data_IF_735275905767
#
_entry.id   IF_735275905767
#
_cell.length_a   1.000
_cell.length_b   1.000
_cell.length_c   1.000
_cell.angle_alpha   90.00
_cell.angle_beta   90.00
_cell.angle_gamma   90.00
#
_symmetry.space_group_name_H-M   'P 1'
#
loop_
_entity.id
_entity.type
_entity.pdbx_description
1 polymer ?
#
# COMPACT_ATOMS: atom_id res chain seq x y z
N UNK A 1 -16.87 -15.17 2.21
CA UNK A 1 -15.75 -14.91 3.55
C UNK A 1 -15.03 -13.36 3.40
N UNK A 2 -14.38 -12.79 3.99
CA UNK A 2 -13.90 -11.58 4.16
C UNK A 2 -12.63 -11.77 2.94
N UNK A 3 -11.51 -10.75 2.74
CA UNK A 3 -10.47 -10.93 2.02
C UNK A 3 -9.41 -12.05 2.27
N UNK A 4 -9.10 -11.82 3.25
CA UNK A 4 -7.71 -13.13 3.61
C UNK A 4 -8.21 -14.74 3.20
N UNK A 5 -9.46 -14.99 3.69
CA UNK A 5 -10.46 -16.10 2.85
C UNK A 5 -10.18 -16.21 1.70
N UNK A 6 -10.42 -15.13 1.29
CA UNK A 6 -10.20 -15.47 -0.15
C UNK A 6 -9.09 -15.80 -0.89
N UNK A 7 -8.17 -15.19 -0.57
CA UNK A 7 -6.55 -15.39 -0.67
C UNK A 7 -6.20 -16.73 -0.78
N UNK A 8 -6.74 -16.93 0.78
CA UNK A 8 -5.94 -18.70 0.88
C UNK A 8 -6.75 -19.22 0.05
N UNK A 9 -7.97 -19.49 -0.41
CA UNK A 9 -9.19 -19.96 -1.19
C UNK A 9 -8.32 -20.30 -2.39
N UNK A 10 -7.93 -18.88 -3.29
CA UNK A 10 -7.44 -18.86 -4.41
C UNK A 10 -6.24 -19.21 -4.78
N UNK A 11 -4.95 -19.06 -3.74
CA UNK A 11 -3.91 -20.00 -3.89
C UNK A 11 -4.12 -21.56 -3.62
N UNK A 12 -5.33 -21.91 -2.64
CA UNK A 12 -5.55 -23.10 -2.69
C UNK A 12 -5.67 -24.35 -3.63
N UNK A 13 -6.84 -23.31 -4.34
CA UNK A 13 -7.03 -23.47 -5.78
C UNK A 13 -6.18 -23.96 -6.91
N UNK A 14 -5.53 -23.09 -7.02
CA UNK A 14 -4.23 -22.61 -7.33
C UNK A 14 -3.11 -23.46 -7.42
N UNK A 15 -2.46 -24.10 -6.34
CA UNK A 15 -1.60 -25.42 -5.97
C UNK A 15 -2.06 -26.58 -7.08
N UNK A 16 -3.58 -26.75 -6.23
CA UNK A 16 -4.42 -28.12 -6.53
C UNK A 16 -4.43 -28.15 -7.94
N UNK A 17 -4.68 -27.28 -8.67
CA UNK A 17 -4.32 -27.33 -10.55
C UNK A 17 -3.14 -27.45 -11.26
N UNK A 18 -2.11 -26.76 -10.31
CA UNK A 18 -0.72 -26.74 -10.99
C UNK A 18 0.12 -28.99 -10.59
N UNK A 19 -0.30 -28.85 -9.41
CA UNK A 19 -0.01 -30.48 -8.83
C UNK A 19 -0.99 -31.58 -9.36
N UNK A 20 -2.00 -31.28 -8.79
CA UNK A 20 -3.07 -33.09 -9.09
C UNK A 20 -3.17 -32.92 -10.42
N UNK A 21 -3.90 -31.56 -11.34
CA UNK A 21 -4.17 -31.33 -12.54
C UNK A 21 -5.85 -31.55 -12.72
N UNK A 22 -6.39 -31.48 -11.57
CA UNK A 22 -7.81 -31.13 -10.95
C UNK A 22 -8.67 -29.72 -11.50
N UNK A 23 -8.78 -29.41 -12.40
CA UNK A 23 -9.52 -28.22 -12.48
C UNK A 23 -10.88 -28.01 -11.19
N UNK A 24 -10.53 -27.12 -10.73
CA UNK A 24 -11.62 -26.41 -9.75
C UNK A 24 -12.48 -25.28 -9.95
N UNK A 25 -13.44 -25.42 -10.00
CA UNK A 25 -14.31 -24.18 -10.26
C UNK A 25 -14.34 -23.65 -8.65
N UNK A 26 -13.69 -22.16 -8.57
CA UNK A 26 -13.88 -21.29 -7.51
C UNK A 26 -14.57 -20.21 -7.67
N UNK A 27 -15.53 -19.89 -6.75
CA UNK A 27 -16.66 -18.98 -6.76
C UNK A 27 -16.38 -18.11 -5.18
N UNK A 28 -16.29 -16.83 -5.27
CA UNK A 28 -15.44 -16.24 -4.23
C UNK A 28 -16.83 -15.51 -3.95
N UNK A 29 -17.93 -15.55 -2.69
CA UNK A 29 -18.62 -14.76 -2.51
C UNK A 29 -18.29 -14.13 -0.68
N UNK A 30 -18.17 -12.59 -1.42
CA UNK A 30 -17.51 -11.67 -0.54
C UNK A 30 -18.56 -11.50 1.09
N UNK A 31 -18.10 -11.57 1.56
CA UNK A 31 -19.21 -11.37 2.77
C UNK A 31 -18.83 -9.93 3.79
N UNK A 32 -17.84 -8.86 3.40
CA UNK A 32 -17.41 -7.60 3.37
C UNK A 32 -16.50 -6.89 2.38
N UNK A 33 -16.85 -5.70 2.12
CA UNK A 33 -16.02 -5.47 1.19
C UNK A 33 -14.70 -4.53 1.91
N UNK A 34 -13.85 -5.62 2.55
CA UNK A 34 -12.30 -5.22 3.10
C UNK A 34 -11.11 -4.63 2.53
N UNK A 35 -10.96 -5.19 1.57
CA UNK A 35 -9.87 -5.30 0.71
C UNK A 35 -10.10 -5.40 -0.52
N UNK A 36 -9.47 -4.80 -1.68
CA UNK A 36 -8.92 -4.85 -2.84
C UNK A 36 -8.90 -6.18 -3.67
N UNK A 37 -8.93 -7.36 -2.86
CA UNK A 37 -8.06 -8.54 -3.19
C UNK A 37 -9.32 -9.79 -4.12
N UNK A 38 -10.86 -9.02 -4.32
CA UNK A 38 -11.71 -10.36 -4.89
C UNK A 38 -11.38 -10.90 -6.08
N UNK A 39 -11.10 -9.91 -7.49
CA UNK A 39 -10.85 -9.90 -8.44
C UNK A 39 -9.59 -10.46 -8.97
N UNK A 40 -9.01 -10.39 -8.18
CA UNK A 40 -7.01 -10.61 -8.54
C UNK A 40 -6.58 -11.37 -8.42
N UNK A 41 -5.92 -11.59 -9.46
CA UNK A 41 -5.16 -13.14 -10.11
C UNK A 41 -4.09 -12.95 -9.00
N UNK A 42 -3.65 -12.29 -8.21
CA UNK A 42 -2.68 -12.53 -7.16
C UNK A 42 -3.25 -13.03 -6.37
N UNK A 43 -2.50 -13.05 -4.75
CA UNK A 43 -2.90 -13.99 -3.40
C UNK A 43 -1.38 -12.83 -2.31
N UNK A 44 -2.27 -12.07 -1.37
CA UNK A 44 -1.41 -11.98 -0.31
C UNK A 44 -1.54 -12.81 1.00
N UNK A 45 0.01 -13.19 1.07
CA UNK A 45 -0.14 -14.40 2.40
C UNK A 45 1.08 -13.98 2.75
N UNK A 46 1.02 -14.52 3.98
CA UNK A 46 2.55 -14.83 4.69
C UNK A 46 3.40 -16.08 4.82
N UNK A 47 4.86 -15.42 4.25
CA UNK A 47 5.88 -16.58 4.12
C UNK A 47 6.29 -16.41 4.49
N UNK A 48 7.15 -17.28 5.70
CA UNK A 48 7.83 -16.87 6.81
C UNK A 48 7.73 -15.50 7.38
N UNK A 49 6.74 -15.19 8.08
CA UNK A 49 6.52 -13.95 8.70
C UNK A 49 6.41 -12.76 8.20
N UNK A 50 6.39 -13.12 6.89
CA UNK A 50 6.38 -11.74 5.78
C UNK A 50 5.39 -11.39 5.05
N UNK A 51 5.05 -10.41 4.68
CA UNK A 51 3.37 -10.39 3.76
C UNK A 51 3.97 -10.66 2.08
N UNK A 52 3.62 -11.55 1.87
CA UNK A 52 4.21 -11.62 0.01
C UNK A 52 3.03 -11.69 -0.77
N UNK A 53 3.14 -11.00 -2.06
CA UNK A 53 2.08 -11.39 -3.22
C UNK A 53 2.80 -12.23 -3.80
N UNK A 54 2.12 -13.44 -4.50
CA UNK A 54 1.90 -14.77 -4.81
C UNK A 54 0.98 -13.99 -6.48
N UNK A 55 2.11 -14.92 -7.13
CA UNK A 55 0.83 -15.21 -8.50
C UNK A 55 0.00 -16.19 -8.72
N UNK A 56 -1.36 -16.37 -8.37
CA UNK A 56 -2.28 -16.79 -7.89
C UNK A 56 -3.12 -17.55 -9.50
N UNK A 57 -4.75 -17.52 -9.21
CA UNK A 57 -5.44 -17.22 -10.24
C UNK A 57 -6.42 -15.96 -9.91
N UNK A 58 -7.32 -16.14 -10.97
CA UNK A 58 -8.73 -16.04 -11.07
C UNK A 58 -9.57 -16.31 -10.30
N UNK A 59 -10.64 -16.19 -9.80
CA UNK A 59 -12.09 -16.64 -9.26
C UNK A 59 -12.42 -17.36 -10.47
N UNK A 60 -13.16 -18.04 -10.71
CA UNK A 60 -14.19 -18.09 -11.88
C UNK A 60 -15.56 -16.99 -11.79
N UNK A 61 -15.93 -17.18 -10.38
CA UNK A 61 -16.87 -15.86 -9.80
C UNK A 61 -16.79 -14.99 -8.74
N UNK A 62 -17.35 -14.22 -8.88
CA UNK A 62 -17.42 -13.36 -7.83
C UNK A 62 -18.75 -13.08 -7.68
N UNK A 63 -19.46 -13.24 -6.39
CA UNK A 63 -20.71 -13.27 -6.28
C UNK A 63 -20.62 -12.04 -5.35
N UNK A 64 -21.26 -10.93 -5.48
CA UNK A 64 -21.53 -9.46 -4.15
C UNK A 64 -22.80 -9.68 -3.56
N UNK A 65 -23.52 -9.76 -2.86
CA UNK A 65 -24.37 -10.15 -2.32
C UNK A 65 -24.53 -8.59 -1.58
N UNK A 66 -25.77 -7.90 -2.31
CA UNK A 66 -25.70 -6.60 -1.23
C UNK A 66 -26.40 -6.48 -0.07
N UNK A 67 -27.35 -7.34 0.44
CA UNK A 67 -27.81 -7.55 1.76
C UNK A 67 -26.75 -8.14 2.79
N UNK A 68 -25.67 -9.01 2.42
CA UNK A 68 -25.55 -9.45 3.08
C UNK A 68 -23.57 -8.39 3.17
N UNK A 69 -23.68 -7.78 2.27
CA UNK A 69 -22.53 -6.58 2.00
C UNK A 69 -23.11 -5.20 3.18
N UNK A 70 -23.77 -5.01 3.53
CA UNK A 70 -24.97 -4.23 3.83
C UNK A 70 -24.69 -4.53 5.51
N UNK A 71 -24.58 -5.88 5.82
CA UNK A 71 -24.34 -6.36 7.16
C UNK A 71 -23.63 -6.52 7.75
N UNK A 72 -21.97 -6.35 7.04
CA UNK A 72 -21.21 -6.26 7.49
C UNK A 72 -20.82 -4.92 8.45
N UNK A 73 -20.00 -5.18 9.42
CA UNK A 73 -19.33 -4.32 10.22
C UNK A 73 -19.14 -3.13 9.59
N UNK A 74 -19.39 -2.06 10.13
CA UNK A 74 -18.88 -0.83 9.58
C UNK A 74 -17.28 -0.63 9.14
N UNK A 75 -16.69 -0.99 10.26
CA UNK A 75 -14.93 -0.69 10.17
C UNK A 75 -14.70 -1.57 8.97
N UNK A 76 -15.00 -2.18 8.78
CA UNK A 76 -14.98 -3.44 7.06
C UNK A 76 -15.18 -2.75 6.08
N UNK A 77 -16.18 -1.82 5.88
CA UNK A 77 -16.42 -1.12 5.08
C UNK A 77 -15.73 -0.12 4.74
N UNK A 78 -15.23 0.76 6.17
CA UNK A 78 -14.08 1.94 6.33
C UNK A 78 -12.76 1.43 5.78
N UNK A 79 -12.29 -0.07 6.58
CA UNK A 79 -11.25 -0.37 5.60
C UNK A 79 -10.94 -0.84 4.39
N UNK A 80 -12.40 -1.01 3.43
CA UNK A 80 -11.95 -1.14 1.97
C UNK A 80 -11.93 0.14 1.41
N UNK A 81 -12.38 1.25 1.47
CA UNK A 81 -12.79 2.20 1.60
C UNK A 81 -11.41 2.98 1.61
N UNK A 82 -10.37 2.75 2.55
CA UNK A 82 -8.93 2.81 2.94
C UNK A 82 -7.48 2.26 1.90
N UNK A 83 -8.05 0.84 1.77
CA UNK A 83 -7.27 0.33 0.70
C UNK A 83 -7.48 0.59 -0.62
N UNK A 84 -8.90 0.84 -0.79
CA UNK A 84 -8.79 1.63 -2.18
C UNK A 84 -8.52 2.78 -2.78
N UNK A 85 -8.08 3.83 -1.34
CA UNK A 85 -6.99 5.15 -1.70
C UNK A 85 -5.74 4.93 -1.89
N UNK A 86 -4.99 3.83 -1.50
CA UNK A 86 -3.87 3.48 -2.30
C UNK A 86 -3.64 3.82 -3.23
N UNK A 87 -4.42 3.39 -4.18
CA UNK A 87 -4.48 4.15 -5.93
C UNK A 87 -4.05 5.37 -5.98
N UNK A 88 -4.28 5.97 -5.53
CA UNK A 88 -3.74 8.16 -5.05
C UNK A 88 -2.58 8.05 -4.28
N UNK A 89 -1.61 6.95 -5.10
CA UNK A 89 -0.09 7.16 -4.23
C UNK A 89 0.90 5.89 -4.85
N UNK A 90 0.22 4.81 -5.25
CA UNK A 90 1.22 3.27 -5.20
C UNK A 90 1.23 3.68 -6.87
N UNK A 91 0.62 4.21 -7.85
CA UNK A 91 0.63 4.86 -8.93
C UNK A 91 2.09 5.41 -9.40
N UNK A 92 2.05 6.48 -8.13
CA UNK A 92 3.07 7.49 -8.45
C UNK A 92 4.35 6.60 -8.12
N UNK A 93 4.69 5.73 -7.02
CA UNK A 93 5.69 4.74 -6.28
C UNK A 93 6.22 3.92 -8.27
N UNK A 94 4.82 3.25 -8.68
CA UNK A 94 5.08 2.60 -9.75
C UNK A 94 5.70 3.23 -11.27
N UNK A 95 5.18 4.39 -11.35
CA UNK A 95 5.62 5.65 -11.95
C UNK A 95 7.36 5.94 -11.67
N UNK A 96 7.42 6.07 -10.60
CA UNK A 96 8.95 6.19 -9.93
C UNK A 96 9.96 5.63 -10.28
N UNK A 97 9.57 4.46 -9.76
CA UNK A 97 10.33 3.05 -10.06
C UNK A 97 10.97 2.76 -11.74
N UNK A 98 9.81 3.13 -12.76
CA UNK A 98 10.09 2.87 -14.33
C UNK A 98 10.74 3.95 -14.49
N UNK A 99 10.68 5.53 -14.16
CA UNK A 99 11.61 6.52 -14.76
C UNK A 99 13.08 6.13 -14.14
N UNK A 100 13.04 5.69 -13.74
CA UNK A 100 15.00 5.37 -12.94
C UNK A 100 15.20 3.16 -13.32
N UNK A 101 14.17 3.02 -14.21
CA UNK A 101 14.51 1.34 -14.75
C UNK A 101 14.43 0.72 -13.44
N UNK A 102 13.84 0.36 -12.33
CA UNK A 102 14.08 -0.21 -11.30
C UNK A 102 13.10 -1.34 -11.66
N UNK A 103 11.58 -0.95 -12.47
CA UNK A 103 10.95 -1.69 -13.01
C UNK A 103 10.41 -2.40 -14.07
N UNK A 104 10.71 -3.55 -15.06
CA UNK A 104 10.61 -4.09 -16.46
C UNK A 104 9.25 -2.99 -16.92
N UNK A 105 8.69 -3.26 -16.27
CA UNK A 105 7.02 -3.13 -17.48
C UNK A 105 5.99 -1.45 -16.27
N UNK A 106 5.63 -0.85 -17.15
CA UNK A 106 4.49 0.13 -16.51
C UNK A 106 3.61 0.05 -18.00
N UNK A 107 1.81 0.44 -17.05
CA UNK A 107 1.15 0.80 -18.22
C UNK A 107 0.09 1.72 -17.78
N UNK A 108 -0.59 2.20 -18.26
CA UNK A 108 -1.61 3.11 -17.83
C UNK A 108 -2.84 2.28 -18.14
N UNK A 109 -3.08 1.25 -18.64
CA UNK A 109 -4.34 0.81 -18.36
C UNK A 109 -5.18 0.24 -17.41
N UNK A 110 -4.07 -0.26 -16.13
CA UNK A 110 -5.09 -0.45 -14.40
C UNK A 110 -6.09 1.16 -13.95
N UNK A 111 -5.14 2.10 -14.51
CA UNK A 111 -6.03 3.70 -14.46
C UNK A 111 -6.95 3.85 -15.09
N UNK A 112 -6.62 3.39 -16.61
CA UNK A 112 -7.88 3.82 -17.37
C UNK A 112 -9.26 2.77 -17.47
N UNK A 113 -8.67 1.35 -16.28
CA UNK A 113 -9.77 0.46 -15.85
C UNK A 113 -10.58 0.88 -14.49
N UNK A 114 -10.07 1.76 -13.86
CA UNK A 114 -10.14 2.25 -12.60
C UNK A 114 -11.47 3.35 -12.78
N UNK A 115 -10.77 4.17 -13.64
CA UNK A 115 -11.29 5.74 -13.94
C UNK A 115 -10.97 7.03 -13.82
N UNK A 116 -11.49 8.06 -14.36
CA UNK A 116 -11.09 9.23 -14.33
C UNK A 116 -11.81 9.69 -13.08
N UNK A 117 -11.36 10.91 -12.68
CA UNK A 117 -11.54 11.64 -11.55
C UNK A 117 -12.60 10.67 -10.30
N UNK A 118 -11.70 10.04 -9.75
CA UNK A 118 -11.94 9.01 -8.76
C UNK A 118 -11.72 9.92 -7.44
N UNK A 119 -10.99 10.29 -7.04
CA UNK A 119 -10.55 11.42 -5.93
C UNK A 119 -12.52 12.02 -5.42
N UNK A 120 -12.71 12.99 -6.48
CA UNK A 120 -14.12 13.41 -6.49
C UNK A 120 -15.16 12.72 -6.42
N UNK A 121 -15.69 11.40 -7.15
CA UNK A 121 -16.24 10.64 -6.77
C UNK A 121 -15.95 9.86 -5.71
N UNK A 122 -14.72 9.61 -5.17
CA UNK A 122 -14.76 9.01 -3.79
C UNK A 122 -15.61 9.50 -2.73
N UNK A 123 -14.99 11.46 -2.76
CA UNK A 123 -15.39 12.17 -2.16
C UNK A 123 -17.15 12.68 -2.05
N UNK A 124 -17.56 12.64 -2.80
CA UNK A 124 -18.83 12.66 -2.94
C UNK A 124 -19.45 10.89 -2.53
N UNK A 125 -19.33 9.61 -2.49
CA UNK A 125 -19.47 8.83 -1.77
C UNK A 125 -18.94 8.42 -0.77
N UNK A 126 -18.28 8.80 0.05
CA UNK A 126 -17.65 9.05 1.25
C UNK A 126 -18.17 8.56 2.35
N UNK A 127 -19.13 9.86 2.51
CA UNK A 127 -20.58 9.65 3.74
C UNK A 127 -21.44 8.28 3.58
N UNK A 128 -22.12 8.04 2.16
CA UNK A 128 -22.61 6.90 2.01
C UNK A 128 -22.08 5.85 1.79
N UNK A 129 -20.40 5.50 2.15
CA UNK A 129 -20.01 4.40 2.02
C UNK A 129 -20.19 3.94 4.07
N UNK A 130 -18.94 5.28 4.39
CA UNK A 130 -19.22 5.29 5.67
C UNK A 130 -20.50 4.64 6.66
N UNK A 131 -21.42 5.46 6.44
CA UNK A 131 -23.07 5.29 6.86
C UNK A 131 -23.63 3.46 6.06
N UNK A 132 -22.65 2.79 5.54
CA UNK A 132 -23.05 1.31 4.59
C UNK A 132 -24.54 1.74 4.25
N UNK A 133 -24.59 2.90 3.51
CA UNK A 133 -25.94 3.06 2.58
C UNK A 133 -25.71 2.03 1.15
N UNK A 134 -26.71 1.19 0.85
CA UNK A 134 -26.60 0.86 -0.21
C UNK A 134 -26.25 1.45 -1.90
N UNK A 135 -25.95 2.75 -1.62
CA UNK A 135 -25.40 3.08 -3.02
C UNK A 135 -24.08 3.20 -2.62
N UNK A 136 -23.61 3.70 -1.68
CA UNK A 136 -22.36 3.32 -0.85
C UNK A 136 -21.12 2.29 -1.27
N UNK A 137 -21.94 1.28 -0.91
CA UNK A 137 -21.68 -0.33 -0.68
C UNK A 137 -21.46 -0.44 -2.09
N UNK A 138 -22.46 -0.05 -2.94
CA UNK A 138 -22.29 -0.41 -4.31
C UNK A 138 -21.37 0.22 -5.17
N UNK A 139 -20.86 1.00 -4.86
CA UNK A 139 -19.93 1.92 -5.40
C UNK A 139 -18.66 1.23 -4.73
N UNK A 140 -18.50 1.39 -3.67
CA UNK A 140 -17.02 0.69 -3.05
C UNK A 140 -16.93 -1.23 -3.60
N UNK A 141 -18.10 -1.66 -3.70
CA UNK A 141 -18.03 -2.68 -4.39
C UNK A 141 -17.46 -2.83 -6.04
N UNK A 142 -17.95 -1.94 -6.38
CA UNK A 142 -17.64 -2.05 -8.38
C UNK A 142 -16.13 -1.70 -7.64
N UNK A 143 -15.84 -0.82 -7.04
CA UNK A 143 -13.94 -0.18 -7.47
C UNK A 143 -13.34 -1.26 -6.59
N UNK A 144 -13.90 -1.84 -5.53
CA UNK A 144 -12.42 -2.78 -4.77
C UNK A 144 -12.35 -4.34 -6.62
N UNK A 145 -13.38 -4.67 -6.62
CA UNK A 145 -13.72 -5.82 -8.16
C UNK A 145 -12.80 -4.89 -9.08
N UNK A 146 -12.91 -3.87 -9.84
CA UNK A 146 -12.18 -2.86 -10.35
C UNK A 146 -10.42 -2.75 -9.91
N UNK A 147 -10.36 -3.15 -8.92
CA UNK A 147 -9.10 -2.72 -8.40
C UNK A 147 -8.12 -3.98 -8.58
N UNK A 148 -8.63 -5.50 -8.25
CA UNK A 148 -8.55 -6.54 -8.34
C UNK A 148 -8.29 -6.70 -9.99
N UNK A 149 -8.88 -6.54 -10.55
CA UNK A 149 -8.87 -6.39 -12.21
C UNK A 149 -7.70 -5.74 -12.85
N UNK A 150 -7.43 -5.11 -12.21
CA UNK A 150 -6.28 -3.50 -12.44
C UNK A 150 -5.40 -4.09 -12.58
N UNK A 151 -4.77 -4.75 -11.41
CA UNK A 151 -3.54 -5.39 -10.63
C UNK A 151 -3.39 -6.89 -12.01
N UNK A 152 -4.81 -7.55 -12.04
CA UNK A 152 -4.15 -8.42 -12.98
C UNK A 152 -4.09 -8.93 -14.22
N UNK A 153 -4.58 -7.38 -14.65
CA UNK A 153 -4.16 -6.55 -16.14
C UNK A 153 -2.62 -6.87 -16.40
N UNK A 154 -1.97 -6.56 -15.57
CA UNK A 154 -0.13 -5.83 -15.59
C UNK A 154 0.43 -6.68 -14.46
N UNK A 155 -0.62 -8.06 -14.14
CA UNK A 155 -0.20 -9.36 -12.69
C UNK A 155 0.80 -8.71 -12.37
N UNK A 156 0.66 -7.62 -11.54
CA UNK A 156 1.57 -7.01 -10.41
C UNK A 156 0.38 -5.87 -9.41
N UNK A 157 0.64 -6.49 -8.27
CA UNK A 157 0.11 -5.61 -7.43
C UNK A 157 0.60 -3.62 -7.63
N UNK A 158 1.32 -3.77 -8.37
CA UNK A 158 1.55 -2.04 -8.14
C UNK A 158 1.12 -1.04 -8.29
N UNK A 159 -0.05 -0.85 -9.29
CA UNK A 159 -1.33 -0.01 -9.20
C UNK A 159 -2.14 0.29 -8.01
N UNK A 160 -1.78 -0.53 -7.33
CA UNK A 160 -2.34 -0.51 -6.03
C UNK A 160 -1.43 -1.16 -4.64
N UNK A 161 -0.39 -0.49 -4.79
CA UNK A 161 0.40 -1.33 -3.70
C UNK A 161 1.77 -0.85 -3.98
N UNK A 162 2.00 0.19 -2.73
CA UNK A 162 3.13 1.12 -2.77
C UNK A 162 3.78 1.13 -1.62
N UNK A 163 4.37 2.47 -1.48
CA UNK A 163 4.62 2.61 0.00
C UNK A 163 3.79 2.53 1.25
N UNK A 164 2.59 3.10 1.01
CA UNK A 164 1.27 2.35 2.25
C UNK A 164 1.09 1.12 2.49
N UNK A 165 1.04 0.40 1.60
CA UNK A 165 0.66 -1.02 1.67
C UNK A 165 2.10 -1.97 2.34
N UNK A 166 3.20 -1.47 1.91
CA UNK A 166 4.69 -1.67 3.10
C UNK A 166 4.63 -1.53 4.38
N UNK A 167 4.34 0.02 4.66
CA UNK A 167 3.98 0.29 6.08
C UNK A 167 2.78 -0.50 6.55
N UNK A 168 1.81 -1.13 6.37
CA UNK A 168 0.86 -1.91 6.71
C UNK A 168 1.38 -2.82 6.72
N UNK A 169 2.11 -3.58 6.45
CA UNK A 169 3.17 -5.27 5.80
C UNK A 169 3.82 -5.22 7.72
N UNK A 170 4.52 -4.21 7.29
CA UNK A 170 5.65 -4.35 8.82
C UNK A 170 4.74 -3.95 9.42
N UNK A 171 3.59 -3.51 9.64
CA UNK A 171 2.54 -3.54 11.00
C UNK A 171 2.09 -4.69 11.05
N UNK A 172 1.83 -5.14 10.06
CA UNK A 172 0.81 -6.64 10.59
C UNK A 172 2.22 -7.70 10.91
N UNK A 173 3.35 -7.50 10.41
CA UNK A 173 4.36 -8.37 10.86
C UNK A 173 5.11 -8.29 12.28
N UNK A 174 5.05 -7.49 12.87
CA UNK A 174 5.48 -6.81 14.42
C UNK A 174 4.31 -7.37 15.03
N UNK A 175 3.31 -7.64 14.56
CA UNK A 175 1.75 -7.63 15.80
C UNK A 175 2.25 -8.79 16.91
N UNK A 176 2.75 -9.60 15.96
CA UNK A 176 2.65 -11.00 17.25
C UNK A 176 3.97 -10.90 18.04
N UNK A 177 4.86 -10.11 17.82
CA UNK A 177 6.45 -9.82 18.44
C UNK A 177 5.60 -8.68 19.40
N UNK A 178 4.72 -7.95 19.17
CA UNK A 178 4.67 -7.17 20.41
C UNK A 178 3.37 -7.23 20.91
N UNK A 179 3.05 -8.50 20.62
CA UNK A 179 1.70 -8.82 21.53
C UNK A 179 0.48 -8.09 21.23
N UNK A 180 0.22 -7.40 20.34
CA UNK A 180 -1.26 -6.46 19.33
C UNK A 180 -1.60 -7.41 18.83
N UNK A 181 -3.17 -7.65 18.46
CA UNK A 181 -3.92 -8.09 17.45
C UNK A 181 -3.98 -7.17 16.37
N UNK A 182 -3.78 -8.16 15.12
CA UNK A 182 -4.26 -7.54 13.80
C UNK A 182 -5.10 -6.83 13.75
N UNK A 183 -4.99 -5.07 12.90
CA UNK A 183 -5.89 -4.39 12.57
C UNK A 183 -6.46 -4.49 11.39
N UNK A 184 -7.16 -4.11 11.24
CA UNK A 184 -7.82 -4.14 9.48
C UNK A 184 -7.10 -3.66 8.84
N UNK A 185 -6.56 -4.25 7.68
CA UNK A 185 -5.40 -4.00 6.67
C UNK A 185 -5.87 -2.77 5.66
N UNK A 186 -6.93 -2.64 5.50
CA UNK A 186 -7.51 -1.58 4.60
C UNK A 186 -7.21 -0.62 5.44
N UNK A 187 -7.74 -0.19 6.50
CA UNK A 187 -7.51 0.92 7.63
C UNK A 187 -6.38 1.37 7.80
N UNK A 188 -5.26 0.42 8.40
CA UNK A 188 -3.64 0.75 8.01
C UNK A 188 -3.43 1.28 7.18
N UNK A 189 -4.22 1.04 5.63
CA UNK A 189 -3.41 1.24 4.36
C UNK A 189 -4.23 2.81 3.92
N UNK A 190 -5.45 2.77 4.57
CA UNK A 190 -5.96 4.14 4.30
C UNK A 190 -5.71 5.35 5.25
N UNK A 191 -4.53 5.21 6.62
CA UNK A 191 -3.48 5.97 7.09
C UNK A 191 -2.15 6.40 6.66
N UNK A 192 -2.16 5.10 6.22
CA UNK A 192 -0.49 4.82 5.46
C UNK A 192 -0.65 5.77 4.26
N UNK A 193 -1.74 6.11 3.65
CA UNK A 193 -2.17 6.37 2.28
C UNK A 193 -2.00 7.73 2.28
N UNK A 194 -2.59 8.54 3.54
CA UNK A 194 -2.30 9.99 3.66
C UNK A 194 -0.91 10.17 3.95
N UNK A 195 -0.26 9.23 5.01
CA UNK A 195 1.20 10.04 4.64
C UNK A 195 2.21 9.75 3.84
N UNK A 196 2.28 8.46 2.55
CA UNK A 196 2.22 8.38 1.78
C UNK A 196 2.46 9.79 0.71
N UNK A 197 1.24 10.02 0.55
CA UNK A 197 0.86 11.12 0.10
C UNK A 197 1.71 12.58 0.34
N UNK A 198 1.97 12.48 1.81
CA UNK A 198 2.63 13.56 2.59
C UNK A 198 4.44 13.87 2.32
N UNK A 199 4.78 12.79 1.29
CA UNK A 199 5.73 12.16 1.37
C UNK A 199 6.30 12.75 0.20
N UNK A 200 4.55 12.56 -0.47
CA UNK A 200 5.26 12.84 -2.00
C UNK A 200 5.30 14.31 -2.54
N UNK A 201 4.72 15.12 -1.25
CA UNK A 201 4.22 16.38 -1.31
C UNK A 201 5.43 16.51 -0.37
N UNK A 202 6.81 16.64 -0.05
CA UNK A 202 7.70 16.82 0.56
C UNK A 202 8.80 16.68 -0.65
N UNK A 203 8.68 15.14 -1.41
CA UNK A 203 9.77 15.29 -2.28
C UNK A 203 9.41 16.05 -3.25
N UNK A 204 8.31 16.40 -3.71
CA UNK A 204 7.80 17.76 -5.25
C UNK A 204 8.65 19.14 -4.72
N UNK A 205 8.43 19.05 -2.84
CA UNK A 205 8.64 20.72 -2.38
C UNK A 205 10.31 20.92 -2.23
N UNK A 206 10.88 19.38 -1.87
CA UNK A 206 12.26 19.96 -1.49
C UNK A 206 12.82 18.77 -2.35
N UNK A 207 12.84 18.15 -3.51
CA UNK A 207 14.22 17.47 -4.24
C UNK A 207 14.82 18.74 -4.88
N UNK A 208 15.81 19.01 -4.89
CA UNK A 208 16.72 19.22 -5.78
C UNK A 208 17.17 18.49 -6.81
N UNK A 209 17.01 18.61 -8.34
CA UNK A 209 17.72 17.77 -9.28
C UNK A 209 19.11 18.02 -9.40
N UNK A 210 19.98 18.76 -8.87
CA UNK A 210 21.04 19.58 -8.42
C UNK A 210 22.26 17.93 -7.70
N UNK A 211 21.02 17.65 -6.30
CA UNK A 211 21.71 17.14 -5.75
C UNK A 211 22.57 16.03 -5.87
N UNK A 212 23.76 15.58 -4.73
CA UNK A 212 24.54 14.45 -4.92
C UNK A 212 23.51 13.53 -5.50
N UNK A 213 24.25 12.00 -6.36
CA UNK A 213 23.43 10.72 -6.92
C UNK A 213 23.21 10.03 -5.19
N UNK A 214 22.10 9.63 -5.22
CA UNK A 214 21.49 9.29 -3.82
C UNK A 214 22.57 7.57 -3.87
N UNK A 215 23.03 7.65 -2.50
CA UNK A 215 24.06 6.64 -2.29
C UNK A 215 23.39 5.66 -1.10
N UNK A 216 22.86 4.19 -1.88
CA UNK A 216 22.38 3.52 -1.41
C UNK A 216 23.56 2.83 -0.33
N UNK A 217 23.12 2.54 0.98
CA UNK A 217 23.89 1.16 1.16
C UNK A 217 24.56 0.53 1.34
N UNK A 218 25.89 -0.22 1.46
CA UNK A 218 26.31 -1.19 0.62
C UNK A 218 25.66 -2.69 1.11
N UNK A 219 26.04 -3.34 0.18
CA UNK A 219 25.31 -4.87 0.88
C UNK A 219 25.20 -5.49 2.11
N UNK A 220 26.18 -5.20 2.52
CA UNK A 220 26.25 -5.77 3.83
C UNK A 220 26.36 -4.86 5.38
N UNK A 221 25.84 -3.65 4.80
CA UNK A 221 25.25 -2.38 5.82
C UNK A 221 23.83 -2.61 5.42
N UNK A 222 23.27 -2.46 4.84
CA UNK A 222 21.84 -3.17 4.20
C UNK A 222 21.41 -4.25 4.75
N UNK A 223 21.98 -5.44 4.88
CA UNK A 223 22.14 -6.96 5.25
C UNK A 223 21.96 -6.73 6.75
N UNK A 224 23.32 -6.07 7.67
CA UNK A 224 23.45 -5.66 8.82
C UNK A 224 21.51 -4.92 9.55
N UNK A 225 21.42 -3.75 8.59
CA UNK A 225 20.43 -3.05 9.15
C UNK A 225 19.01 -3.96 9.03
N UNK A 226 18.63 -4.63 8.19
CA UNK A 226 17.60 -5.72 7.54
C UNK A 226 17.68 -6.56 9.38
N UNK A 227 18.71 -7.08 9.74
CA UNK A 227 19.03 -8.28 10.76
C UNK A 227 18.43 -7.23 12.11
N UNK A 228 19.19 -5.97 12.17
CA UNK A 228 18.91 -5.30 13.31
C UNK A 228 17.49 -5.22 13.72
N UNK A 229 16.92 -4.97 12.21
CA UNK A 229 15.41 -4.27 12.58
C UNK A 229 14.27 -5.35 12.92
N UNK A 230 14.59 -7.11 12.03
CA UNK A 230 13.24 -7.77 11.89
C UNK A 230 14.02 -8.54 12.96
N UNK A 231 15.06 -9.00 13.24
CA UNK A 231 15.86 -10.55 14.56
C UNK A 231 14.69 -10.22 15.83
N UNK A 232 14.90 -8.74 16.13
CA UNK A 232 13.41 -8.42 17.56
C UNK A 232 12.06 -9.10 17.42
N UNK A 233 11.42 -8.81 15.62
CA UNK A 233 10.15 -9.62 15.41
C UNK A 233 10.22 -10.99 15.38
N UNK A 234 11.44 -11.84 14.89
CA UNK A 234 11.89 -12.67 14.49
C UNK A 234 12.95 -13.55 14.61
N UNK A 235 13.19 -13.71 16.32
CA UNK A 235 14.35 -14.22 16.86
C UNK A 235 15.23 -15.89 15.78
N UNK A 236 14.45 -16.31 14.94
CA UNK A 236 14.84 -17.35 14.13
C UNK A 236 15.76 -16.76 12.83
N UNK A 237 15.56 -15.70 12.74
CA UNK A 237 16.47 -14.78 11.41
C UNK A 237 15.53 -14.73 10.56
N UNK A 238 14.53 -15.75 10.19
CA UNK A 238 13.63 -16.41 9.01
C UNK A 238 13.58 -14.97 7.95
N UNK A 239 12.51 -14.02 9.19
CA UNK A 239 12.06 -12.64 8.42
C UNK A 239 13.19 -11.92 8.03
N UNK A 240 14.23 -12.22 8.33
CA UNK A 240 15.28 -11.11 8.06
C UNK A 240 15.98 -11.74 7.02
N UNK A 241 16.13 -12.47 6.96
CA UNK A 241 16.81 -13.89 5.81
C UNK A 241 15.75 -13.07 4.15
N UNK A 242 14.62 -13.68 4.50
CA UNK A 242 13.18 -13.16 3.44
C UNK A 242 13.10 -11.16 3.22
N UNK A 243 13.46 -10.47 4.06
CA UNK A 243 13.46 -9.05 3.90
C UNK A 243 14.99 -8.91 2.72
N UNK A 244 16.16 -10.01 3.37
CA UNK A 244 17.39 -9.19 2.63
C UNK A 244 16.87 -9.96 1.00
N UNK A 245 16.32 -11.03 0.60
CA UNK A 245 16.49 -11.83 -0.35
C UNK A 245 15.99 -10.58 -0.85
N UNK A 246 14.75 -9.53 -1.06
CA UNK A 246 13.73 -9.18 -1.96
C UNK A 246 14.76 -7.57 -1.91
N UNK A 247 15.33 -7.00 -0.92
CA UNK A 247 16.00 -5.64 -0.92
C UNK A 247 17.53 -5.90 -1.43
N UNK A 248 18.03 -6.84 -1.27
CA UNK A 248 19.14 -7.58 -1.92
C UNK A 248 19.13 -7.22 -4.00
N UNK A 249 18.00 -7.73 -4.08
CA UNK A 249 17.67 -7.38 -5.09
C UNK A 249 17.33 -6.21 -5.79
N UNK A 250 16.45 -5.89 -4.65
CA UNK A 250 16.34 -4.54 -5.21
C UNK A 250 17.61 -3.69 -5.20
N UNK A 251 18.77 -3.28 -4.47
CA UNK A 251 20.15 -2.47 -4.67
C UNK A 251 20.91 -3.14 -5.40
N UNK A 252 20.65 -4.45 -5.70
CA UNK A 252 21.93 -4.76 -6.52
C UNK A 252 21.23 -4.05 -8.44
N UNK A 253 19.84 -4.24 -8.57
CA UNK A 253 18.64 -3.39 -9.63
C UNK A 253 19.40 -1.77 -9.53
N UNK A 254 19.29 -1.30 -8.71
CA UNK A 254 19.83 0.39 -7.80
C UNK A 254 21.26 0.50 -8.99
N UNK A 255 22.23 -0.45 -8.19
CA UNK A 255 23.67 -0.59 -8.62
C UNK A 255 23.69 -0.18 -10.14
N UNK A 256 22.91 -1.57 -10.85
CA UNK A 256 23.02 -1.81 -12.47
C UNK A 256 22.55 -0.73 -13.48
N UNK A 257 21.16 0.49 -12.57
CA UNK A 257 20.82 1.39 -13.66
C UNK A 257 21.18 2.58 -12.65
N UNK A 258 22.34 3.04 -12.14
CA UNK A 258 22.64 4.53 -10.92
C UNK A 258 23.12 5.41 -12.05
N UNK A 259 23.40 5.19 -13.48
CA UNK A 259 23.20 5.79 -14.21
C UNK A 259 21.75 6.85 -14.50
N UNK A 260 20.71 6.18 -14.28
CA UNK A 260 19.47 6.27 -15.09
C UNK A 260 19.46 7.75 -14.45
N UNK A 261 19.58 7.44 -12.82
CA UNK A 261 19.56 8.52 -12.37
C UNK A 261 19.80 10.18 -12.98
N UNK A 262 20.78 10.05 -13.24
CA UNK A 262 20.96 11.76 -14.63
C UNK A 262 20.02 11.81 -15.29
N UNK A 263 19.80 10.32 -16.11
CA UNK A 263 18.26 11.55 -17.09
C UNK A 263 16.85 11.34 -16.03
N UNK A 264 17.04 10.70 -15.20
CA UNK A 264 15.96 10.92 -14.34
C UNK A 264 15.52 12.87 -13.72
N UNK A 265 16.85 12.82 -13.20
CA UNK A 265 17.35 14.51 -12.55
C UNK A 265 17.05 15.66 -14.09
N UNK A 266 17.33 15.09 -15.46
CA UNK A 266 16.96 15.79 -15.90
C UNK A 266 16.03 16.46 -16.37
N UNK A 267 15.35 15.11 -16.49
CA UNK A 267 13.76 15.42 -17.05
C UNK A 267 12.98 15.58 -15.85
N UNK A 268 13.16 16.04 -14.52
CA UNK A 268 12.53 15.89 -13.65
C UNK A 268 11.55 16.85 -13.99
N UNK A 269 12.18 18.67 -14.00
CA UNK A 269 11.32 19.68 -13.59
C UNK A 269 10.09 19.66 -14.76
N UNK A 270 10.40 18.99 -16.24
CA UNK A 270 9.67 19.08 -17.19
C UNK A 270 8.32 17.54 -17.45
N UNK A 271 9.28 17.16 -16.55
CA UNK A 271 8.07 15.58 -17.17
C UNK A 271 7.85 14.47 -16.29
N UNK A 272 9.16 13.96 -14.85
CA UNK A 272 8.78 13.56 -13.90
C UNK A 272 7.91 14.11 -12.92
N UNK A 273 8.42 15.42 -12.57
CA UNK A 273 7.64 15.95 -11.18
C UNK A 273 6.28 15.98 -11.65
N UNK A 274 5.71 16.78 -12.86
CA UNK A 274 4.46 17.06 -13.23
C UNK A 274 3.97 15.99 -13.77
N UNK A 275 4.29 14.95 -13.67
CA UNK A 275 3.39 13.58 -13.60
C UNK A 275 3.14 13.07 -12.87
N UNK A 276 4.08 13.25 -12.17
CA UNK A 276 3.69 12.62 -10.55
C UNK A 276 2.62 13.50 -9.93
N UNK A 277 2.65 14.50 -10.05
CA UNK A 277 1.42 15.72 -9.34
C UNK A 277 0.24 15.05 -9.84
N UNK A 278 0.13 14.47 -11.38
CA UNK A 278 -1.13 13.97 -11.81
C UNK A 278 -1.25 12.56 -11.29
N UNK A 279 -0.56 12.05 -10.60
CA UNK A 279 -0.57 10.19 -10.19
C UNK A 279 -1.30 10.17 -8.96
N UNK A 280 -0.42 11.22 -8.26
CA UNK A 280 -0.37 11.27 -6.69
C UNK A 280 -1.43 12.61 -6.32
N UNK A 281 -2.58 12.39 -5.58
CA UNK A 281 -3.13 12.99 -5.14
C UNK A 281 -3.47 13.73 -3.77
N UNK A 282 -3.36 15.03 -3.49
CA UNK A 282 -2.79 15.74 -2.07
C UNK A 282 -2.79 14.96 -1.11
N UNK A 283 -1.86 14.74 -0.42
CA UNK A 283 -2.44 14.56 1.08
C UNK A 283 -4.06 14.87 2.09
N UNK A 284 -4.32 16.06 1.75
CA UNK A 284 -5.45 16.64 2.36
C UNK A 284 -6.21 15.64 1.21
N UNK A 285 -6.19 16.04 0.19
CA UNK A 285 -7.85 15.31 -0.67
C UNK A 285 -7.91 13.91 0.06
N UNK A 286 -7.09 12.90 0.29
CA UNK A 286 -7.34 11.11 0.85
C UNK A 286 -7.58 11.44 1.60
N UNK A 287 -7.20 12.69 3.34
CA UNK A 287 -7.74 12.59 4.25
C UNK A 287 -9.13 13.04 4.11
N UNK A 288 -9.42 14.04 3.45
CA UNK A 288 -11.08 14.69 3.63
C UNK A 288 -12.10 13.66 2.95
N UNK A 289 -11.72 12.69 2.29
CA UNK A 289 -12.29 11.24 1.30
C UNK A 289 -12.67 10.39 2.85
N UNK A 290 -11.12 9.72 3.48
CA UNK A 290 -11.48 8.95 4.67
C UNK A 290 -11.95 9.80 5.54
N UNK A 291 -12.10 11.23 5.87
CA UNK A 291 -12.60 11.60 7.43
C UNK A 291 -14.51 11.39 7.04
N UNK A 292 -14.86 11.94 5.99
CA UNK A 292 -15.88 12.32 5.33
C UNK A 292 -16.72 10.93 5.32
N UNK A 293 -15.91 9.55 5.28
CA UNK A 293 -16.36 8.47 5.95
C UNK A 293 -16.18 8.06 6.84
N UNK A 294 -15.76 8.64 7.68
CA UNK A 294 -15.54 8.39 9.22
C UNK A 294 -14.70 7.46 9.49
N UNK A 295 -13.69 6.82 8.38
CA UNK A 295 -12.51 6.54 8.74
C UNK A 295 -11.41 7.03 9.49
N UNK A 296 -10.79 5.81 10.49
CA UNK A 296 -9.35 6.34 11.21
C UNK A 296 -8.47 7.22 10.42
N UNK A 297 -8.12 8.00 11.00
CA UNK A 297 -7.18 9.35 10.53
C UNK A 297 -5.59 9.42 11.45
N UNK A 298 -5.19 8.47 12.25
CA UNK A 298 -3.87 8.47 12.52
C UNK A 298 -3.75 6.71 12.82
N UNK A 299 -2.64 6.04 13.20
CA UNK A 299 -2.78 5.24 13.84
C UNK A 299 -2.90 4.74 15.07
N UNK A 300 -2.97 5.80 15.92
CA UNK A 300 -3.58 5.76 17.26
C UNK A 300 -5.11 5.49 17.30
N UNK A 301 -5.48 6.00 16.74
CA UNK A 301 -7.21 6.04 16.22
C UNK A 301 -7.95 4.40 15.60
N UNK A 302 -6.95 3.67 15.28
CA UNK A 302 -7.20 2.47 14.58
C UNK A 302 -8.01 1.76 15.50
N UNK A 303 -8.38 0.47 14.89
CA UNK A 303 -8.81 -0.51 15.97
C UNK A 303 -8.54 -2.13 15.62
N UNK A 304 -7.40 -2.44 16.36
CA UNK A 304 -6.96 -1.78 17.77
C UNK A 304 -6.21 -1.16 17.81
N UNK A 305 -5.43 0.14 18.35
CA UNK A 305 -5.43 1.13 18.28
C UNK A 305 -3.06 0.59 18.00
N UNK A 306 -2.60 1.35 17.37
CA UNK A 306 -1.29 1.03 16.64
C UNK A 306 -0.61 2.38 17.44
N UNK A 307 0.27 1.60 18.26
CA UNK A 307 0.62 2.87 19.14
C UNK A 307 2.29 3.51 18.20
N UNK A 308 2.60 4.53 18.46
CA UNK A 308 3.42 5.17 18.24
C UNK A 308 4.49 4.95 17.60
N UNK A 309 5.13 4.49 18.69
CA UNK A 309 6.65 3.47 18.51
C UNK A 309 6.61 2.66 17.51
N UNK A 310 5.57 1.66 17.23
CA UNK A 310 5.30 0.83 15.95
C UNK A 310 5.01 1.40 14.53
N UNK A 311 4.50 2.33 14.69
CA UNK A 311 4.01 2.71 13.34
C UNK A 311 5.14 3.48 13.44
N UNK A 312 6.01 4.42 14.14
CA UNK A 312 7.49 5.16 13.53
C UNK A 312 8.15 3.76 13.12
N UNK A 313 8.07 2.61 13.69
CA UNK A 313 9.62 1.59 13.44
C UNK A 313 8.67 1.05 11.75
N UNK A 314 7.10 1.34 11.58
CA UNK A 314 6.72 0.66 10.47
C UNK A 314 7.64 1.78 9.09
N UNK A 315 7.44 2.94 9.58
CA UNK A 315 7.47 4.22 8.09
C UNK A 315 8.85 3.91 8.56
N UNK A 316 10.08 3.58 9.17
CA UNK A 316 11.28 3.59 9.02
C UNK A 316 11.56 2.43 8.23
N UNK A 317 11.10 1.38 8.98
CA UNK A 317 11.39 0.12 7.79
C UNK A 317 10.46 -0.54 6.80
N UNK A 318 9.65 -0.14 6.21
CA UNK A 318 8.84 -0.54 5.49
C UNK A 318 9.53 -0.49 4.10
N UNK A 319 11.20 0.86 3.42
CA UNK A 319 11.55 0.25 2.39
C UNK A 319 12.21 -0.93 2.26
N UNK A 320 12.29 -1.27 3.24
CA UNK A 320 13.04 -2.99 3.49
C UNK A 320 12.76 -4.17 3.48
N UNK A 321 11.50 -4.30 3.28
CA UNK A 321 10.34 -5.48 2.98
C UNK A 321 10.73 -5.78 1.91
N UNK A 322 11.00 -5.54 0.77
CA UNK A 322 10.35 -5.87 -0.54
C UNK A 322 11.48 -5.50 -1.92
N UNK A 323 10.84 -6.48 -2.99
CA UNK A 323 11.53 -5.72 -3.95
C UNK A 323 11.59 -4.76 -4.70
N UNK A 324 10.38 -4.11 -4.84
CA UNK A 324 10.20 -3.09 -5.77
C UNK A 324 10.51 -1.34 -4.70
N UNK A 325 11.39 -0.52 -5.86
CA UNK A 325 11.71 0.38 -5.62
C UNK A 325 10.34 1.30 -5.13
N UNK A 326 10.14 2.25 -4.28
CA UNK A 326 9.03 3.43 -3.97
C UNK A 326 9.88 4.69 -3.25
N UNK A 327 8.64 5.53 -3.19
CA UNK A 327 9.32 6.96 -2.06
C UNK A 327 10.31 6.74 -1.05
N UNK A 328 10.10 5.55 -0.41
CA UNK A 328 10.21 5.59 1.09
C UNK A 328 12.00 4.94 0.58
N UNK A 329 12.23 4.23 -0.67
CA UNK A 329 12.90 4.03 -0.76
C UNK A 329 14.42 5.03 -1.31
N UNK A 330 13.74 6.00 -1.90
CA UNK A 330 14.51 7.62 -2.50
C UNK A 330 14.75 8.35 -1.55
N UNK A 331 13.56 8.55 -0.20
CA UNK A 331 14.02 9.28 0.89
C UNK A 331 15.42 8.62 1.68
N UNK A 332 15.61 7.46 1.77
CA UNK A 332 16.29 6.60 2.49
C UNK A 332 17.84 6.52 1.72
N UNK A 333 17.73 6.75 0.29
CA UNK A 333 18.66 6.72 -0.64
C UNK A 333 20.04 8.34 -0.38
N UNK A 334 18.66 9.36 -0.55
CA UNK A 334 18.69 10.72 -0.17
C UNK A 334 19.61 10.97 1.22
N UNK A 335 19.39 10.08 2.44
CA UNK A 335 19.70 10.35 3.53
C UNK A 335 18.36 11.46 4.26
N UNK A 336 17.68 10.92 3.26
CA UNK A 336 16.74 12.21 3.82
C UNK A 336 14.75 11.37 4.79
N UNK A 337 15.80 9.90 4.66
CA UNK A 337 14.64 9.10 5.29
C UNK A 337 14.66 9.34 6.62
N UNK A 338 14.86 7.33 7.19
CA UNK A 338 14.62 7.22 8.81
C UNK A 338 13.99 7.62 9.78
N UNK A 339 14.09 7.31 10.91
CA UNK A 339 13.71 8.37 11.95
C UNK A 339 12.66 9.37 12.10
N UNK A 340 14.16 10.56 11.51
CA UNK A 340 13.62 11.99 11.79
C UNK A 340 12.29 12.02 10.64
N UNK A 341 12.78 11.49 9.17
CA UNK A 341 10.97 11.88 8.15
C UNK A 341 10.20 11.19 9.06
N UNK A 342 10.09 9.64 9.72
CA UNK A 342 9.06 9.16 10.23
C UNK A 342 8.33 10.06 11.07
N UNK A 343 9.41 10.80 12.50
CA UNK A 343 8.61 11.62 12.82
C UNK A 343 8.15 12.69 12.45
N UNK A 344 8.33 13.57 11.58
CA UNK A 344 7.89 14.24 10.64
C UNK A 344 6.56 14.67 10.61
N UNK A 345 6.47 13.66 9.66
CA UNK A 345 5.61 12.56 9.01
C UNK A 345 4.03 12.01 9.41
N UNK A 346 4.37 11.80 11.08
CA UNK A 346 3.43 11.48 11.95
C UNK A 346 3.06 12.47 12.77
N UNK A 347 4.08 13.69 13.10
CA UNK A 347 3.79 14.56 12.99
C UNK A 347 2.58 15.71 12.81
N UNK A 348 2.86 15.60 11.24
CA UNK A 348 2.06 16.33 10.39
C UNK A 348 0.44 15.90 10.66
N UNK A 349 0.67 14.00 10.10
CA UNK A 349 0.07 13.63 10.42
C UNK A 349 -1.60 13.91 11.60
N UNK A 350 -1.14 14.14 12.58
CA UNK A 350 -1.42 14.51 13.66
C UNK A 350 -2.00 16.00 13.95
N UNK A 351 -1.29 16.80 13.57
CA UNK A 351 -1.82 18.31 13.50
C UNK A 351 -3.25 18.22 12.50
N UNK A 352 -3.06 18.13 11.80
CA UNK A 352 -3.60 17.81 10.89
C UNK A 352 -5.03 17.30 11.26
N UNK A 353 -5.16 16.42 12.15
CA UNK A 353 -6.26 15.77 12.57
C UNK A 353 -6.75 16.54 13.94
N UNK A 354 -5.67 17.46 14.48
CA UNK A 354 -6.65 18.23 15.58
C UNK A 354 -7.37 19.74 15.03
N UNK A 355 -6.76 20.47 14.52
CA UNK A 355 -7.40 21.23 13.41
C UNK A 355 -8.83 20.84 12.58
N UNK A 356 -9.04 19.39 12.00
CA UNK A 356 -10.12 19.26 11.50
C UNK A 356 -11.35 18.61 12.62
N UNK A 357 -10.88 18.27 14.03
CA UNK A 357 -11.42 18.10 14.61
C UNK A 357 -12.35 19.76 15.60
N UNK A 358 -11.78 20.12 15.62
CA UNK A 358 -11.91 21.40 16.24
C UNK A 358 -13.13 22.39 15.11
N UNK A 359 -12.71 22.48 13.77
CA UNK A 359 -13.83 22.69 13.04
C UNK A 359 -14.83 22.03 13.02
N UNK A 360 -14.62 20.62 12.93
CA UNK A 360 -16.49 19.74 13.22
C UNK A 360 -17.33 20.31 14.07
N UNK A 361 -16.64 20.36 15.49
CA UNK A 361 -17.34 20.97 16.34
C UNK A 361 -17.82 22.31 16.41
N UNK A 362 -17.95 22.85 15.36
CA UNK A 362 -18.17 24.37 15.18
C UNK A 362 -19.58 24.17 14.22
#
# INVERSE_FOLDING_TARGET
GSGSVCDVAKQACYLAEREDRVATTLVLVPTAVSVTAFTSSLAVLLVDGVKRTRSSRFPDAVVCDLETLMDAPPAMLRAGLGDCCARFVSYGDWYLAHQLRLVDQYSETPLALMGEDLDELYLEQAEAIGAGRADGILFLTRQVLLAGLAQSVVNLSAPLSGTEHVVSHVLDMGAAAWGRPLALHGAQVGVATTIAARAYELLLERFDPRCPRPTPPSPGSAEAAIRTAFLPLDPSGRMADECWRDYGRKLARWTAQEADFDAVRERWPTEVAPRLRQLVRPSETIRAILARAGHPLTFDSLEPPIPHDQARFALTNAHLIRERFTVGDLFAFLDLGGEALAEELLTEAAVCHQEQTLDADR
#
